data_IF_461915093656
#
_entry.id   IF_461915093656
#
_cell.length_a   1.000
_cell.length_b   1.000
_cell.length_c   1.000
_cell.angle_alpha   90.00
_cell.angle_beta   90.00
_cell.angle_gamma   90.00
#
_symmetry.space_group_name_H-M   'P 1'
#
loop_
_entity.id
_entity.type
_entity.pdbx_description
1 polymer ?
#
# COMPACT_ATOMS: atom_id res chain seq x y z
N UNK A 1 -78.64 -15.91 6.39
CA UNK A 1 -78.34 -17.29 6.72
C UNK A 1 -77.19 -17.62 5.36
N UNK A 2 -76.01 -18.37 6.33
CA UNK A 2 -75.13 -19.14 5.76
C UNK A 2 -73.91 -18.57 5.46
N UNK A 3 -72.88 -17.93 5.89
CA UNK A 3 -71.56 -18.47 6.02
C UNK A 3 -71.30 -19.66 5.47
N UNK A 4 -69.52 -19.01 4.97
CA UNK A 4 -68.62 -19.79 4.48
C UNK A 4 -67.73 -19.12 5.37
N UNK A 5 -67.04 -19.39 6.09
CA UNK A 5 -65.47 -19.44 6.43
C UNK A 5 -64.73 -19.47 5.53
N UNK A 6 -63.71 -18.75 4.74
CA UNK A 6 -62.36 -19.59 4.87
C UNK A 6 -61.22 -18.74 5.31
N UNK A 7 -60.29 -19.05 6.08
CA UNK A 7 -59.21 -19.24 6.31
C UNK A 7 -57.66 -18.24 5.55
N UNK A 8 -57.86 -16.56 6.30
CA UNK A 8 -56.45 -15.75 5.81
C UNK A 8 -55.35 -16.46 6.80
N UNK A 9 -54.65 -16.81 5.74
CA UNK A 9 -53.43 -17.68 6.34
C UNK A 9 -52.55 -16.74 6.88
N UNK A 10 -51.77 -17.39 8.21
CA UNK A 10 -51.35 -16.21 9.01
C UNK A 10 -49.69 -16.04 8.57
N UNK A 11 -49.74 -15.64 7.50
CA UNK A 11 -48.61 -15.20 7.00
C UNK A 11 -48.36 -13.87 6.92
N UNK A 12 -49.79 -12.78 6.42
CA UNK A 12 -49.62 -11.72 6.47
C UNK A 12 -49.32 -10.85 7.77
N UNK A 13 -49.24 -11.16 9.14
CA UNK A 13 -49.30 -10.33 10.23
C UNK A 13 -47.76 -10.24 10.37
N UNK A 14 -46.71 -11.08 9.98
CA UNK A 14 -45.22 -11.01 10.37
C UNK A 14 -44.71 -10.11 9.19
N UNK A 15 -45.51 -9.91 7.75
CA UNK A 15 -44.85 -8.56 7.18
C UNK A 15 -45.07 -7.26 7.78
N UNK A 16 -46.19 -7.05 7.89
CA UNK A 16 -46.49 -5.66 8.48
C UNK A 16 -45.91 -4.94 9.68
N UNK A 17 -45.48 -5.85 10.42
CA UNK A 17 -44.38 -5.56 12.00
C UNK A 17 -43.27 -5.40 11.39
N UNK A 18 -42.65 -6.00 10.13
CA UNK A 18 -40.95 -5.51 9.48
C UNK A 18 -41.42 -4.20 9.03
N UNK A 19 -42.50 -4.22 8.29
CA UNK A 19 -42.36 -2.86 7.08
C UNK A 19 -42.44 -1.42 8.12
N UNK A 20 -43.16 -1.45 8.90
CA UNK A 20 -43.25 -0.40 9.71
C UNK A 20 -41.49 0.03 10.85
N UNK A 21 -41.18 -0.95 11.25
CA UNK A 21 -39.54 -0.82 11.83
C UNK A 21 -38.67 0.17 10.79
N UNK A 22 -38.54 -0.92 9.84
CA UNK A 22 -37.82 -0.07 8.41
C UNK A 22 -38.55 1.47 8.12
N UNK A 23 -39.44 1.82 8.62
CA UNK A 23 -39.77 3.58 8.24
C UNK A 23 -39.66 4.41 9.38
N UNK A 24 -39.88 4.06 10.34
CA UNK A 24 -39.17 4.91 11.84
C UNK A 24 -37.51 5.22 11.92
N UNK A 25 -36.74 3.78 11.19
CA UNK A 25 -35.34 3.97 11.14
C UNK A 25 -34.66 4.88 10.11
N UNK A 26 -35.57 5.17 8.89
CA UNK A 26 -35.24 5.98 7.63
C UNK A 26 -35.53 7.75 7.89
N UNK A 27 -36.69 7.43 9.00
CA UNK A 27 -36.56 9.23 9.16
C UNK A 27 -36.09 9.80 10.44
N UNK A 28 -35.09 9.18 11.00
CA UNK A 28 -33.81 9.77 11.86
C UNK A 28 -32.92 9.65 11.29
N UNK A 29 -32.74 9.29 9.59
CA UNK A 29 -31.52 9.53 8.93
C UNK A 29 -31.04 10.76 7.84
N UNK A 30 -32.89 11.29 8.18
CA UNK A 30 -32.93 12.37 7.37
C UNK A 30 -33.35 13.87 7.80
N UNK A 31 -32.59 13.83 9.21
CA UNK A 31 -32.57 14.81 9.95
C UNK A 31 -31.22 15.64 10.00
N UNK A 32 -29.85 15.24 9.45
CA UNK A 32 -28.77 15.61 9.68
C UNK A 32 -28.39 17.00 8.08
N UNK A 33 -28.38 18.17 9.01
CA UNK A 33 -28.24 19.29 8.09
C UNK A 33 -26.78 18.83 6.64
N UNK A 34 -26.76 19.12 5.59
CA UNK A 34 -25.96 18.38 5.00
C UNK A 34 -24.68 19.91 4.75
N UNK A 35 -24.88 20.49 5.93
CA UNK A 35 -23.64 21.71 6.20
C UNK A 35 -22.37 21.52 7.38
N UNK A 36 -22.01 20.25 7.42
CA UNK A 36 -21.81 19.83 8.68
C UNK A 36 -20.37 18.35 8.62
N UNK A 37 -19.92 18.31 7.39
CA UNK A 37 -19.47 16.90 7.43
C UNK A 37 -17.90 17.55 6.71
N UNK A 38 -17.77 18.49 5.95
CA UNK A 38 -16.64 19.19 5.83
C UNK A 38 -15.58 19.65 6.77
N UNK A 39 -15.61 18.88 8.11
CA UNK A 39 -14.48 18.95 9.01
C UNK A 39 -14.29 17.85 10.09
N UNK A 40 -14.37 16.61 9.36
CA UNK A 40 -13.73 15.75 10.45
C UNK A 40 -12.42 16.15 10.91
N UNK A 41 -12.39 16.79 11.02
CA UNK A 41 -10.95 16.86 11.76
C UNK A 41 -10.17 15.77 12.50
N UNK A 42 -9.41 15.38 12.63
CA UNK A 42 -8.56 13.70 12.86
C UNK A 42 -8.70 14.06 14.82
N UNK A 43 -9.64 12.95 15.12
CA UNK A 43 -9.33 13.16 16.51
C UNK A 43 -8.28 13.58 17.36
N UNK A 44 -7.27 14.85 18.06
CA UNK A 44 -6.77 15.24 18.56
C UNK A 44 -6.20 13.88 19.45
N UNK A 45 -4.59 13.24 18.84
CA UNK A 45 -3.70 12.86 19.30
C UNK A 45 -4.03 11.31 18.31
N UNK A 46 -4.95 11.20 17.47
CA UNK A 46 -4.48 10.06 16.19
C UNK A 46 -3.80 10.74 14.91
N UNK A 47 -3.02 9.66 14.51
CA UNK A 47 -1.81 9.91 13.67
C UNK A 47 -2.52 9.42 12.43
N UNK A 48 -2.30 10.55 11.33
CA UNK A 48 -3.02 9.77 10.03
C UNK A 48 -2.13 8.38 9.60
N UNK A 49 -1.03 8.69 9.79
CA UNK A 49 0.14 7.36 8.92
C UNK A 49 -0.27 6.59 9.47
N UNK A 50 -1.14 6.28 11.07
CA UNK A 50 -1.26 5.05 11.80
C UNK A 50 -2.51 4.51 11.65
N UNK A 51 -3.43 5.05 11.14
CA UNK A 51 -4.72 4.93 10.52
C UNK A 51 -4.72 4.20 9.49
N UNK A 52 -4.26 5.51 8.32
CA UNK A 52 -3.99 4.11 6.46
C UNK A 52 -3.03 2.93 6.67
N UNK A 53 -2.01 2.81 7.52
CA UNK A 53 -1.48 1.92 7.95
C UNK A 53 -2.72 0.83 8.16
N UNK A 54 -2.98 0.45 9.73
CA UNK A 54 -4.14 -0.50 10.34
C UNK A 54 -5.01 -0.92 9.32
N UNK A 55 -5.53 -0.23 8.43
CA UNK A 55 -6.65 -0.15 7.54
C UNK A 55 -5.98 -1.00 5.91
N UNK A 56 -5.03 -1.49 6.29
CA UNK A 56 -3.88 -2.09 5.26
C UNK A 56 -2.73 -2.89 5.36
N UNK A 57 -2.86 -3.41 6.91
CA UNK A 57 -1.81 -4.10 7.45
C UNK A 57 -2.17 -5.90 7.12
N UNK A 58 -2.92 -5.63 6.71
CA UNK A 58 -3.79 -7.79 6.03
C UNK A 58 -2.96 -7.89 4.80
N UNK A 59 -2.45 -6.59 4.48
CA UNK A 59 -2.24 -7.08 3.21
C UNK A 59 -0.82 -6.89 3.57
N UNK A 60 0.00 -6.54 3.70
CA UNK A 60 1.63 -6.50 4.55
C UNK A 60 1.81 -7.97 4.83
N UNK A 61 0.58 -8.14 5.85
CA UNK A 61 0.51 -9.72 6.07
C UNK A 61 0.23 -10.66 4.97
N UNK A 62 -0.42 -10.55 3.98
CA UNK A 62 -0.48 -11.34 2.88
C UNK A 62 0.69 -11.33 1.80
N UNK A 63 1.36 -10.31 2.09
CA UNK A 63 2.32 -10.02 1.03
C UNK A 63 3.49 -11.06 1.64
N UNK A 64 3.56 -11.41 3.04
CA UNK A 64 4.84 -11.84 3.57
C UNK A 64 4.51 -13.34 3.48
N UNK A 65 3.22 -14.14 3.23
CA UNK A 65 2.60 -14.83 3.52
C UNK A 65 2.83 -15.51 1.74
N UNK A 66 2.56 -14.77 0.83
CA UNK A 66 2.42 -15.53 -0.52
C UNK A 66 3.52 -15.14 -1.72
N UNK A 67 4.36 -14.41 -0.85
CA UNK A 67 5.76 -13.86 -2.19
C UNK A 67 6.85 -15.17 -2.02
N UNK A 68 7.14 -15.39 -2.99
CA UNK A 68 7.96 -16.82 -3.20
C UNK A 68 9.39 -16.11 -2.51
N UNK A 69 9.86 -14.94 -3.56
CA UNK A 69 10.91 -14.10 -2.69
C UNK A 69 10.83 -14.10 -1.19
N UNK A 70 10.23 -13.80 0.11
CA UNK A 70 9.95 -13.58 1.03
C UNK A 70 9.78 -14.70 1.40
N UNK A 71 9.41 -15.74 1.07
CA UNK A 71 9.85 -17.36 1.96
C UNK A 71 11.42 -17.67 1.51
N UNK A 72 11.85 -17.44 0.66
CA UNK A 72 13.02 -17.64 -0.38
C UNK A 72 13.97 -16.91 0.80
N UNK A 73 13.80 -15.72 0.88
CA UNK A 73 14.88 -14.73 1.92
C UNK A 73 14.76 -15.41 3.53
N UNK A 74 13.49 -15.71 4.30
CA UNK A 74 13.16 -16.17 5.46
C UNK A 74 13.87 -17.19 5.59
N UNK A 75 13.72 -18.75 4.81
CA UNK A 75 13.73 -19.90 4.71
C UNK A 75 15.64 -19.72 4.19
N UNK A 76 16.01 -18.86 3.87
CA UNK A 76 17.62 -19.15 2.89
C UNK A 76 17.85 -19.71 1.84
N UNK A 77 16.72 -20.35 1.10
CA UNK A 77 16.85 -20.62 0.06
C UNK A 77 16.98 -19.98 -1.56
N UNK A 78 16.80 -18.59 -0.63
CA UNK A 78 16.54 -17.97 -2.35
C UNK A 78 17.93 -18.13 -3.15
N UNK A 79 17.64 -18.28 -4.53
CA UNK A 79 18.74 -18.42 -5.35
C UNK A 79 18.47 -17.05 -6.27
N UNK A 80 19.92 -17.30 -6.53
CA UNK A 80 20.93 -15.76 -6.95
C UNK A 80 20.12 -15.20 -8.42
N UNK A 81 19.11 -16.18 -8.97
CA UNK A 81 18.39 -15.74 -10.18
C UNK A 81 17.25 -15.20 -9.93
N UNK A 82 16.49 -15.77 -8.67
CA UNK A 82 15.41 -15.09 -8.84
C UNK A 82 15.50 -13.53 -8.02
N UNK A 83 16.69 -13.30 -7.38
CA UNK A 83 17.16 -12.18 -6.20
C UNK A 83 17.44 -11.16 -7.18
N UNK A 84 18.18 -11.58 -8.84
CA UNK A 84 18.44 -11.05 -9.94
C UNK A 84 17.11 -10.42 -10.39
N UNK A 85 16.05 -11.67 -10.91
CA UNK A 85 14.95 -10.77 -11.46
C UNK A 85 14.05 -10.04 -10.41
N UNK A 86 14.25 -9.86 -8.93
CA UNK A 86 13.56 -9.15 -7.95
C UNK A 86 13.75 -8.01 -7.53
N UNK A 87 15.40 -7.26 -8.24
CA UNK A 87 16.23 -6.82 -8.01
C UNK A 87 15.50 -5.95 -9.54
N UNK A 88 15.25 -6.49 -10.85
CA UNK A 88 15.53 -6.03 -12.14
C UNK A 88 13.78 -5.29 -12.01
N UNK A 89 12.69 -6.34 -10.79
CA UNK A 89 11.42 -5.37 -11.36
C UNK A 89 11.48 -4.50 -10.03
N UNK A 90 12.41 -4.66 -9.51
CA UNK A 90 12.30 -3.42 -8.31
C UNK A 90 12.94 -1.98 -9.28
N UNK A 91 14.40 -2.28 -10.13
CA UNK A 91 14.58 -0.94 -10.62
C UNK A 91 13.86 -0.79 -11.71
N UNK A 92 12.88 -1.08 -12.64
CA UNK A 92 12.03 -0.65 -13.42
C UNK A 92 10.97 0.20 -12.74
N UNK A 93 10.46 -0.24 -11.16
CA UNK A 93 9.17 1.00 -10.62
C UNK A 93 10.14 1.68 -10.26
N UNK A 94 11.19 1.90 -9.65
CA UNK A 94 12.14 3.06 -9.10
C UNK A 94 12.41 4.39 -10.20
N UNK A 95 12.60 3.42 -11.52
CA UNK A 95 13.25 3.97 -12.37
C UNK A 95 11.26 5.23 -13.08
N UNK A 96 10.65 4.25 -13.25
CA UNK A 96 9.16 4.93 -13.72
C UNK A 96 8.34 5.88 -12.87
N UNK A 97 8.50 5.59 -11.35
CA UNK A 97 7.97 5.98 -10.74
C UNK A 97 9.28 7.05 -10.44
N UNK A 98 10.27 7.52 -9.98
CA UNK A 98 11.25 8.85 -10.31
C UNK A 98 10.95 9.71 -11.66
N UNK A 99 10.67 9.00 -12.80
CA UNK A 99 10.36 9.97 -13.75
C UNK A 99 8.47 10.59 -13.91
N UNK A 100 7.92 9.81 -13.25
CA UNK A 100 6.99 10.20 -12.60
C UNK A 100 6.80 11.28 -11.58
N UNK A 101 7.37 11.01 -10.70
CA UNK A 101 8.00 12.48 -9.26
C UNK A 101 8.01 13.68 -10.23
N UNK A 102 9.38 13.54 -10.63
CA UNK A 102 10.13 14.70 -11.32
C UNK A 102 9.03 15.41 -12.15
N UNK A 103 8.11 14.91 -12.92
CA UNK A 103 7.00 15.42 -13.48
C UNK A 103 6.02 15.94 -13.05
N UNK A 104 5.68 15.70 -11.64
CA UNK A 104 4.75 16.07 -10.81
C UNK A 104 5.90 17.01 -9.86
N UNK A 105 6.96 17.42 -9.48
CA UNK A 105 7.51 18.20 -8.64
C UNK A 105 7.46 19.48 -9.49
N UNK A 106 7.73 19.07 -10.81
CA UNK A 106 8.00 20.60 -11.92
C UNK A 106 6.80 21.13 -12.04
N UNK A 107 5.66 20.59 -11.51
CA UNK A 107 4.35 21.26 -11.16
C UNK A 107 3.92 21.90 -10.10
N UNK A 108 4.54 21.67 -8.97
CA UNK A 108 4.28 21.85 -7.98
C UNK A 108 4.77 23.77 -7.57
N UNK A 109 3.83 24.50 -7.93
CA UNK A 109 4.26 26.17 -7.30
C UNK A 109 4.97 26.35 -5.94
N UNK A 110 4.34 25.61 -4.92
CA UNK A 110 4.74 25.94 -3.23
C UNK A 110 6.02 25.38 -2.76
N UNK A 111 6.96 26.24 -2.33
CA UNK A 111 7.58 25.12 -1.30
C UNK A 111 7.27 25.07 -0.47
N UNK A 112 7.69 23.79 0.56
CA UNK A 112 7.41 23.22 1.41
C UNK A 112 8.08 22.10 2.10
N UNK A 113 7.58 21.55 3.06
CA UNK A 113 8.24 20.13 3.57
C UNK A 113 7.41 19.40 2.89
N UNK A 114 6.07 19.02 1.99
CA UNK A 114 5.73 18.20 1.26
C UNK A 114 6.45 17.80 -0.24
N UNK A 115 6.89 19.13 -0.82
CA UNK A 115 7.98 19.33 -1.97
C UNK A 115 9.12 18.84 -1.86
N UNK A 116 9.72 19.22 -0.15
CA UNK A 116 11.02 19.07 0.14
C UNK A 116 10.83 17.09 0.06
N UNK A 117 10.08 16.86 0.74
CA UNK A 117 10.30 15.31 0.37
C UNK A 117 9.92 14.74 -0.25
N UNK A 118 9.36 15.00 -1.57
CA UNK A 118 9.01 14.03 -2.93
C UNK A 118 10.36 14.70 -3.15
N UNK A 119 10.82 15.70 -3.62
CA UNK A 119 12.44 15.58 -4.03
C UNK A 119 13.16 14.73 -3.67
N UNK A 120 13.67 15.27 -1.80
CA UNK A 120 13.86 13.71 -1.14
C UNK A 120 14.02 12.31 -2.03
N UNK A 121 12.55 12.22 -1.76
CA UNK A 121 11.98 10.69 -2.54
C UNK A 121 12.68 10.11 -4.03
N UNK A 122 12.39 11.35 -4.69
CA UNK A 122 12.91 11.52 -6.26
C UNK A 122 14.68 11.22 -6.35
N UNK A 123 15.12 11.97 -5.52
CA UNK A 123 16.54 11.62 -4.96
C UNK A 123 16.87 10.17 -4.85
N UNK A 124 16.43 9.53 -3.50
CA UNK A 124 16.27 8.57 -3.41
C UNK A 124 16.32 7.24 -4.32
N UNK A 125 15.58 7.47 -5.19
CA UNK A 125 14.65 6.51 -5.92
C UNK A 125 15.48 6.50 -7.32
N UNK A 126 16.11 7.69 -7.67
CA UNK A 126 16.76 7.68 -8.83
C UNK A 126 18.03 7.45 -8.68
N UNK A 127 18.68 7.27 -7.15
CA UNK A 127 20.13 6.95 -6.50
C UNK A 127 20.47 5.47 -6.96
N UNK A 128 18.80 4.52 -6.77
CA UNK A 128 19.09 3.32 -7.31
C UNK A 128 18.99 2.75 -8.69
N UNK A 129 18.77 3.71 -9.38
CA UNK A 129 18.72 3.03 -10.70
C UNK A 129 20.02 3.15 -11.45
N UNK A 130 20.96 3.05 -11.01
CA UNK A 130 22.19 2.98 -11.51
C UNK A 130 23.27 2.01 -12.04
N UNK A 131 23.03 0.58 -11.57
CA UNK A 131 23.50 -0.52 -11.75
C UNK A 131 22.77 -2.06 -12.65
N UNK A 132 21.58 -1.99 -12.97
CA UNK A 132 20.62 -3.38 -13.17
C UNK A 132 20.05 -3.36 -14.87
N UNK A 133 21.00 -3.09 -16.03
CA UNK A 133 20.59 -4.06 -16.92
C UNK A 133 20.11 -2.69 -17.59
N UNK A 134 19.66 -2.88 -19.35
CA UNK A 134 18.70 -2.27 -19.65
C UNK A 134 17.48 -2.52 -19.31
N UNK A 135 16.63 -1.44 -19.10
CA UNK A 135 15.29 -1.36 -18.87
C UNK A 135 14.24 -2.37 -19.71
N UNK A 136 13.99 -3.38 -19.44
CA UNK A 136 13.21 -3.98 -21.09
C UNK A 136 12.27 -3.22 -21.66
N UNK A 137 12.45 -3.32 -22.83
CA UNK A 137 11.85 -2.61 -24.05
C UNK A 137 10.40 -3.15 -24.11
N UNK A 138 9.33 -1.69 -24.13
CA UNK A 138 8.07 -1.81 -23.96
C UNK A 138 7.09 -3.01 -24.75
N UNK A 139 6.14 -2.98 -24.32
CA UNK A 139 5.35 -2.18 -23.26
C UNK A 139 5.48 -2.93 -21.83
N UNK A 140 5.66 -1.96 -20.83
CA UNK A 140 5.81 -2.44 -19.17
C UNK A 140 4.83 -3.60 -18.76
N UNK A 141 5.34 -4.45 -17.96
CA UNK A 141 4.40 -5.30 -17.50
C UNK A 141 3.08 -5.16 -16.73
N UNK A 142 1.92 -5.78 -16.86
CA UNK A 142 1.06 -5.14 -16.33
C UNK A 142 0.83 -4.54 -14.87
N UNK A 143 1.28 -5.38 -14.00
CA UNK A 143 1.21 -4.98 -12.64
C UNK A 143 1.82 -3.38 -12.64
N UNK A 144 3.10 -3.30 -13.76
CA UNK A 144 4.02 -1.77 -13.04
C UNK A 144 3.01 -0.55 -13.93
N UNK A 145 2.43 -1.05 -14.80
CA UNK A 145 1.09 -0.30 -15.36
C UNK A 145 0.16 0.26 -14.38
N UNK A 146 -0.37 -0.87 -13.92
CA UNK A 146 -1.27 -0.36 -12.66
C UNK A 146 -0.47 0.31 -11.94
N UNK A 147 0.68 0.09 -11.16
CA UNK A 147 0.92 1.04 -9.86
C UNK A 147 1.40 2.19 -10.45
N UNK A 148 1.78 2.65 -11.87
CA UNK A 148 2.03 3.66 -12.33
C UNK A 148 0.91 4.65 -12.57
N UNK A 149 -0.80 3.99 -13.32
CA UNK A 149 -1.52 4.61 -13.49
C UNK A 149 -2.19 5.00 -12.25
N UNK A 150 -2.33 4.24 -11.11
CA UNK A 150 -2.78 4.43 -9.42
C UNK A 150 -1.45 5.86 -9.21
N UNK A 151 -0.37 5.97 -9.17
CA UNK A 151 0.52 6.81 -8.73
C UNK A 151 -0.23 8.26 -9.65
N UNK A 152 -0.25 8.29 -11.29
CA UNK A 152 -0.84 9.61 -12.06
C UNK A 152 -2.20 9.74 -11.41
N UNK A 153 -3.12 8.96 -11.30
CA UNK A 153 -4.13 9.35 -10.62
C UNK A 153 -4.46 10.34 -9.26
N UNK A 154 -3.45 10.04 -8.79
CA UNK A 154 -2.92 11.53 -7.82
C UNK A 154 -2.66 12.42 -7.50
N UNK A 155 -1.93 12.49 -9.11
CA UNK A 155 -1.84 13.72 -9.47
C UNK A 155 -2.62 15.36 -9.60
N UNK A 156 -4.08 14.78 -9.52
CA UNK A 156 -5.09 15.95 -9.67
C UNK A 156 -5.47 15.92 -7.96
N UNK A 157 -5.02 15.78 -7.36
CA UNK A 157 -5.48 15.93 -6.05
C UNK A 157 -3.90 16.49 -5.32
N UNK A 158 -4.35 16.80 -3.90
CA UNK A 158 -3.53 18.19 -2.90
C UNK A 158 -1.99 17.16 -3.43
N UNK A 159 -1.37 17.91 -2.69
CA UNK A 159 0.34 17.36 -3.10
C UNK A 159 0.27 16.00 -1.70
N UNK A 160 0.57 16.40 -1.07
CA UNK A 160 0.30 15.64 0.55
C UNK A 160 -0.49 14.09 0.04
N UNK A 161 -1.22 13.84 -0.89
CA UNK A 161 -1.82 12.58 -1.34
C UNK A 161 -0.94 11.72 -1.53
N UNK A 162 0.64 12.26 -3.00
CA UNK A 162 1.64 11.76 -3.44
C UNK A 162 2.38 10.95 -1.99
N UNK A 163 2.61 11.64 -0.65
CA UNK A 163 3.40 11.14 0.23
C UNK A 163 2.44 10.03 0.57
N UNK A 164 1.05 10.17 0.61
CA UNK A 164 0.23 9.03 1.33
C UNK A 164 0.48 7.39 0.27
N UNK A 165 0.39 7.92 -0.91
CA UNK A 165 0.75 6.91 -1.87
C UNK A 165 2.04 6.63 -2.04
N UNK A 166 3.11 7.42 -1.57
CA UNK A 166 4.81 6.44 -1.66
C UNK A 166 4.79 6.28 -0.43
N UNK A 167 4.06 6.30 0.48
CA UNK A 167 4.48 6.03 1.94
C UNK A 167 3.87 4.53 2.20
N UNK A 168 2.86 3.79 1.28
CA UNK A 168 2.70 2.75 1.11
C UNK A 168 4.42 1.56 0.87
N UNK A 169 4.99 1.69 0.34
CA UNK A 169 6.12 1.07 -0.20
C UNK A 169 7.06 0.94 1.28
N UNK A 170 7.23 2.21 1.90
CA UNK A 170 8.19 2.06 2.93
C UNK A 170 7.35 1.46 3.95
N UNK A 171 6.44 1.79 4.17
CA UNK A 171 5.71 1.13 5.56
C UNK A 171 5.81 -0.36 5.11
N UNK A 172 5.36 -1.06 4.05
CA UNK A 172 5.81 -2.41 3.73
C UNK A 172 6.76 -2.96 3.79
N UNK A 173 8.22 -1.78 3.74
CA UNK A 173 9.41 -2.02 3.79
C UNK A 173 9.91 -2.20 5.09
N UNK A 174 9.22 -1.34 6.09
CA UNK A 174 9.53 -1.37 7.28
C UNK A 174 9.19 -2.65 8.37
N UNK A 175 7.63 -3.02 7.88
CA UNK A 175 6.94 -4.14 8.25
C UNK A 175 7.51 -5.21 7.96
N UNK A 176 8.43 -5.69 6.79
CA UNK A 176 9.08 -6.34 6.21
C UNK A 176 10.51 -7.14 6.73
N UNK A 177 11.12 -5.90 6.67
CA UNK A 177 12.40 -5.88 7.72
C UNK A 177 12.39 -5.97 9.21
N UNK A 178 11.27 -5.84 9.80
CA UNK A 178 10.71 -6.21 11.19
C UNK A 178 10.73 -7.51 11.39
N UNK A 179 9.56 -8.03 10.80
CA UNK A 179 9.04 -9.27 10.69
C UNK A 179 10.16 -10.87 10.11
N UNK A 180 11.17 -9.73 9.01
CA UNK A 180 12.02 -11.17 8.60
C UNK A 180 13.20 -11.30 9.68
N UNK A 181 13.94 -10.01 9.95
CA UNK A 181 14.36 -10.37 11.28
C UNK A 181 14.21 -10.80 12.51
N UNK A 182 12.98 -10.52 13.08
CA UNK A 182 12.44 -11.20 14.22
C UNK A 182 12.58 -12.44 14.03
N UNK A 183 11.62 -13.60 12.80
CA UNK A 183 11.80 -14.20 12.41
C UNK A 183 12.88 -15.59 12.06
N UNK A 184 14.25 -15.19 12.11
CA UNK A 184 15.50 -14.97 11.29
C UNK A 184 16.71 -15.70 12.58
N UNK A 185 17.52 -15.85 12.61
CA UNK A 185 18.05 -16.58 13.51
C UNK A 185 19.20 -14.92 13.11
N UNK A 186 19.34 -13.98 13.76
CA UNK A 186 20.15 -12.93 13.45
C UNK A 186 21.33 -12.94 12.46
N UNK A 187 21.83 -11.89 11.63
CA UNK A 187 22.75 -11.56 11.07
C UNK A 187 24.09 -12.52 11.54
N UNK A 188 24.32 -13.41 11.20
CA UNK A 188 25.62 -14.14 11.10
C UNK A 188 26.82 -13.46 10.40
N UNK A 189 28.39 -12.97 11.34
CA UNK A 189 29.29 -12.38 11.19
C UNK A 189 29.50 -13.00 9.95
N UNK A 190 29.38 -13.49 9.26
CA UNK A 190 29.82 -14.21 8.07
C UNK A 190 28.82 -14.90 7.31
N UNK A 191 28.53 -14.62 6.19
CA UNK A 191 27.30 -15.63 5.15
C UNK A 191 28.22 -16.67 5.16
N UNK A 192 27.15 -17.77 5.55
CA UNK A 192 27.47 -19.67 5.31
C UNK A 192 27.17 -19.98 4.20
N UNK A 193 25.68 -19.19 3.82
CA UNK A 193 25.09 -19.73 2.66
C UNK A 193 25.05 -18.32 1.53
N UNK A 194 24.63 -18.84 0.50
CA UNK A 194 24.00 -17.88 -0.71
C UNK A 194 22.97 -16.58 -0.24
N UNK A 195 22.04 -17.89 0.18
CA UNK A 195 20.96 -17.51 0.85
C UNK A 195 21.22 -16.34 1.75
N UNK A 196 22.17 -16.41 3.04
CA UNK A 196 22.48 -15.54 3.99
C UNK A 196 23.47 -14.64 3.09
N UNK A 197 24.43 -14.49 2.61
CA UNK A 197 24.82 -13.20 2.04
C UNK A 197 23.43 -12.39 0.99
N UNK A 198 22.56 -12.92 0.45
CA UNK A 198 21.52 -12.17 -0.22
C UNK A 198 20.51 -11.77 0.67
N UNK A 199 20.35 -11.95 2.07
CA UNK A 199 19.79 -11.93 3.12
C UNK A 199 19.87 -10.33 3.53
N UNK A 200 21.49 -10.91 4.11
CA UNK A 200 22.18 -9.61 4.65
C UNK A 200 22.57 -8.04 3.62
N UNK A 201 22.58 -8.26 2.80
CA UNK A 201 21.92 -7.90 1.63
C UNK A 201 21.18 -6.69 1.25
N UNK A 202 19.74 -7.69 1.07
CA UNK A 202 18.44 -7.26 1.45
C UNK A 202 18.04 -6.16 2.68
N UNK A 203 18.65 -6.83 3.61
CA UNK A 203 18.37 -6.29 4.95
C UNK A 203 18.43 -4.99 5.18
N UNK A 204 20.15 -4.86 4.84
CA UNK A 204 20.54 -3.56 5.05
C UNK A 204 20.18 -2.41 3.67
N UNK A 205 19.76 -2.90 2.66
CA UNK A 205 18.88 -2.11 2.20
C UNK A 205 17.39 -1.75 2.69
N UNK A 206 17.04 -2.51 2.74
CA UNK A 206 15.42 -2.63 3.04
C UNK A 206 15.85 -1.83 4.99
N UNK A 207 16.60 -1.66 5.35
CA UNK A 207 16.99 -0.98 7.07
C UNK A 207 16.86 0.47 6.60
N UNK A 208 17.04 0.83 5.44
CA UNK A 208 17.10 2.33 4.88
C UNK A 208 15.31 2.69 4.79
N UNK A 209 14.76 1.98 4.20
CA UNK A 209 13.79 2.45 4.26
C UNK A 209 12.61 2.48 5.17
N UNK A 210 12.99 2.20 6.52
CA UNK A 210 12.76 2.29 8.06
C UNK A 210 12.79 3.56 8.54
N UNK A 211 13.63 4.39 7.85
CA UNK A 211 14.25 5.97 8.25
C UNK A 211 13.12 6.91 7.12
N UNK A 212 13.12 6.01 6.09
CA UNK A 212 11.65 6.66 4.80
C UNK A 212 10.63 7.27 5.40
N UNK A 213 9.88 6.07 6.63
CA UNK A 213 8.80 5.51 6.72
C UNK A 213 8.34 6.73 8.06
N UNK A 214 9.42 6.83 9.20
CA UNK A 214 9.62 7.70 9.72
C UNK A 214 9.38 9.30 8.77
N UNK A 215 10.35 9.70 8.11
CA UNK A 215 9.63 10.89 7.30
C UNK A 215 8.63 11.51 6.61
N UNK A 216 7.50 10.02 5.87
CA UNK A 216 6.89 9.93 5.55
C UNK A 216 5.69 10.60 6.51
N UNK A 217 5.55 9.69 8.16
CA UNK A 217 4.89 9.92 9.12
C UNK A 217 4.59 11.40 9.78
N UNK A 218 6.08 12.30 9.74
CA UNK A 218 6.78 13.10 10.66
C UNK A 218 5.63 14.27 9.22
N UNK A 219 5.50 14.27 8.25
CA UNK A 219 4.90 15.01 7.23
C UNK A 219 3.73 14.68 6.61
N UNK A 220 3.15 13.51 6.75
CA UNK A 220 1.94 13.30 6.93
C UNK A 220 1.17 13.33 8.12
N UNK A 221 1.52 13.47 9.50
CA UNK A 221 0.77 14.03 10.59
C UNK A 221 0.90 15.55 10.83
N UNK A 222 1.66 16.10 10.07
CA UNK A 222 1.84 17.51 10.24
C UNK A 222 0.64 17.98 9.00
N UNK A 223 0.50 17.95 8.65
CA UNK A 223 -0.55 17.94 7.03
C UNK A 223 -2.25 17.03 7.37
N UNK A 224 -2.32 16.92 8.68
CA UNK A 224 -3.44 15.64 8.93
C UNK A 224 -4.62 16.64 9.04
N UNK A 225 -4.54 18.00 9.48
CA UNK A 225 -5.76 18.77 9.61
C UNK A 225 -6.23 18.94 8.25
N UNK A 226 -5.48 18.98 7.41
CA UNK A 226 -6.13 19.31 5.68
C UNK A 226 -5.98 18.36 4.84
N UNK A 227 -6.03 17.22 5.52
CA UNK A 227 -6.10 15.58 4.65
C UNK A 227 -7.83 15.03 5.11
N UNK A 228 -7.79 14.98 3.71
CA UNK A 228 -9.31 13.75 3.93
C UNK A 228 -8.52 12.76 4.14
N UNK A 229 -9.96 11.82 5.38
CA UNK A 229 -9.15 10.48 5.91
C UNK A 229 -9.53 9.41 5.20
N UNK A 230 -10.71 9.77 4.89
CA UNK A 230 -10.80 8.17 3.97
C UNK A 230 -10.05 7.98 2.37
N UNK A 231 -9.93 9.41 1.68
CA UNK A 231 -8.99 9.50 0.76
C UNK A 231 -8.09 9.29 0.40
N UNK A 232 -7.27 9.16 2.09
CA UNK A 232 -6.11 8.89 2.15
C UNK A 232 -6.01 7.54 2.61
N UNK A 233 -6.67 6.86 3.33
CA UNK A 233 -6.63 5.49 3.64
C UNK A 233 -7.44 5.05 1.80
N UNK A 234 -7.90 5.17 1.35
CA UNK A 234 -8.08 4.58 0.12
C UNK A 234 -6.83 4.34 -0.94
N UNK A 235 -6.05 5.74 -1.24
CA UNK A 235 -4.85 6.26 -2.04
C UNK A 235 -3.79 4.95 -1.42
N UNK A 236 -3.86 5.05 -0.01
CA UNK A 236 -2.61 4.14 0.47
C UNK A 236 -3.33 2.38 0.30
N UNK A 237 -4.16 2.40 0.45
CA UNK A 237 -4.90 0.66 0.41
C UNK A 237 -4.40 0.31 -1.19
N UNK A 238 -4.60 1.52 -2.08
CA UNK A 238 -4.29 1.26 -3.46
C UNK A 238 -3.10 0.85 -3.94
N UNK A 239 -2.39 1.51 -3.25
CA UNK A 239 -0.68 1.18 -3.50
C UNK A 239 -0.12 0.37 -2.86
N UNK A 240 -1.00 -0.37 -1.87
CA UNK A 240 -0.61 -1.79 -1.17
C UNK A 240 -0.64 -2.64 -1.56
N UNK A 241 -1.78 -2.53 -2.63
CA UNK A 241 -2.51 -3.63 -3.33
C UNK A 241 -1.15 -3.83 -4.65
N UNK A 242 -0.58 -2.59 -5.22
CA UNK A 242 0.00 -2.46 -6.09
C UNK A 242 1.08 -3.00 -5.73
N UNK A 243 1.85 -2.94 -4.45
CA UNK A 243 3.02 -3.53 -3.39
C UNK A 243 3.17 -4.93 -3.67
N UNK A 244 1.46 -5.63 -3.31
CA UNK A 244 1.15 -7.19 -3.88
C UNK A 244 0.95 -7.56 -4.26
N UNK A 245 1.21 -6.38 -6.03
CA UNK A 245 1.00 -6.95 -7.36
C UNK A 245 2.30 -7.32 -7.80
N UNK A 246 3.47 -6.17 -7.67
CA UNK A 246 4.66 -6.66 -7.54
C UNK A 246 5.62 -7.58 -7.13
N UNK A 247 5.03 -7.86 -5.78
CA UNK A 247 6.07 -9.16 -5.13
C UNK A 247 5.24 -10.55 -5.79
N UNK A 248 4.12 -10.47 -6.08
CA UNK A 248 3.48 -11.60 -6.89
C UNK A 248 4.15 -11.86 -8.18
N UNK A 249 4.16 -10.47 -9.16
CA UNK A 249 5.20 -10.59 -10.69
C UNK A 249 6.31 -11.59 -10.48
N UNK A 250 6.82 -11.74 -9.18
CA UNK A 250 8.12 -12.35 -9.13
C UNK A 250 7.93 -13.71 -8.48
N UNK A 251 8.28 -14.42 -9.55
CA UNK A 251 7.68 -16.05 -9.10
C UNK A 251 9.50 -16.56 -9.05
N UNK A 252 9.57 -17.28 -8.03
CA UNK A 252 10.65 -17.92 -7.75
C UNK A 252 10.78 -19.49 -7.97
N UNK A 253 9.74 -20.08 -8.24
CA UNK A 253 9.39 -21.76 -8.28
C UNK A 253 8.96 -21.99 -10.25
N UNK A 254 9.06 -20.71 -11.00
CA UNK A 254 9.09 -20.96 -12.36
C UNK A 254 10.41 -21.44 -12.64
N UNK A 255 11.36 -21.18 -12.10
CA UNK A 255 13.16 -21.07 -12.68
C UNK A 255 13.61 -22.46 -12.28
N UNK A 256 12.90 -23.41 -12.33
CA UNK A 256 13.43 -24.70 -11.95
C UNK A 256 12.52 -25.92 -12.86
N UNK A 257 11.94 -25.50 -13.61
CA UNK A 257 11.55 -26.52 -14.56
C UNK A 257 12.48 -26.83 -15.67
N UNK A 258 13.43 -25.32 -16.02
CA UNK A 258 14.09 -25.51 -16.83
C UNK A 258 15.59 -25.82 -17.13
N UNK A 259 15.99 -27.32 -16.58
CA UNK A 259 17.13 -28.32 -16.14
C UNK A 259 16.79 -29.56 -17.00
#
# INVERSE_FOLDING_TARGET
MVNVVRQCDSVCVYLCRWMMCLWTSLVLVLSLTPTLISSIGLVPGVSLYEVVWDHSETLAESILRSSSVLSGLQSGHLTKHCYVNFLQQEALYLHSASSTLEAVIGRLQESGDVRSLLQDTLTHYSSRNLSLAPLPSPPPPLWLQFSLQSLRSVVLDEPVYWLVALSARASLRSFLVEELLNNRPGPRLTPETVGDALFQEWSKDSLKEVTWTRRFKGVLDKHQSNTDMYKAINIFRDHMMNQKSFYKAVDCEAADEEE
#
